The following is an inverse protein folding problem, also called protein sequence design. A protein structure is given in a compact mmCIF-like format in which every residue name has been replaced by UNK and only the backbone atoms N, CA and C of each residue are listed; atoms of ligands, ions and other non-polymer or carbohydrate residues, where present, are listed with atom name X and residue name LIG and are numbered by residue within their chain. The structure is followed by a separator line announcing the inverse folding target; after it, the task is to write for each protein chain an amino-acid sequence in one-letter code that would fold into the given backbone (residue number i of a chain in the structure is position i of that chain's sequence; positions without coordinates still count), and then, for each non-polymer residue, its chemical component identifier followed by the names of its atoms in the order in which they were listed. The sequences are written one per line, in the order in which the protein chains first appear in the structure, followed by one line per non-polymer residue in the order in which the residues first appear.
data_IF_657073882015
#
_entry.id   IF_657073882015
#
_cell.length_a   1.000
_cell.length_b   1.000
_cell.length_c   1.000
_cell.angle_alpha   90.00
_cell.angle_beta   90.00
_cell.angle_gamma   90.00
#
_symmetry.space_group_name_H-M   'P 1'
#
loop_
_entity.id
_entity.type
_entity.pdbx_description
1 polymer ?
#
# COMPACT_ATOMS: atom_id res chain seq x y z
N UNK A 1 7.31 -23.13 -28.49
CA UNK A 1 6.31 -22.62 -28.63
C UNK A 1 6.29 -21.56 -27.54
N UNK A 2 6.37 -20.30 -27.76
CA UNK A 2 6.01 -19.59 -27.20
C UNK A 2 4.67 -19.25 -26.58
N UNK A 3 4.25 -19.98 -25.31
CA UNK A 3 3.27 -19.42 -24.53
C UNK A 3 2.06 -18.43 -25.03
N UNK A 4 0.91 -18.64 -25.68
CA UNK A 4 0.14 -17.75 -25.89
C UNK A 4 -0.13 -16.57 -24.98
N UNK A 5 -0.04 -15.25 -25.20
CA UNK A 5 -0.49 -14.22 -23.80
C UNK A 5 -1.59 -14.00 -23.45
N UNK A 6 -1.79 -14.14 -22.15
CA UNK A 6 -3.47 -14.13 -21.57
C UNK A 6 -4.01 -12.63 -22.09
N UNK A 7 -2.92 -11.92 -22.00
CA UNK A 7 -3.59 -10.59 -22.54
C UNK A 7 -2.76 -9.19 -22.82
N UNK A 8 -3.04 -8.00 -22.77
CA UNK A 8 -1.75 -7.20 -22.40
C UNK A 8 -2.85 -6.12 -21.74
N UNK A 9 -1.59 -5.29 -20.92
CA UNK A 9 -1.81 -4.48 -19.54
C UNK A 9 -0.83 -3.42 -19.84
N UNK A 10 -1.69 -2.02 -19.49
CA UNK A 10 -0.77 -0.88 -19.51
C UNK A 10 -0.38 -0.28 -18.21
N UNK A 11 0.44 -0.08 -17.64
CA UNK A 11 0.94 0.49 -15.94
C UNK A 11 1.62 1.77 -16.15
N UNK A 12 1.06 2.48 -15.47
CA UNK A 12 1.87 3.87 -14.93
C UNK A 12 2.30 3.87 -13.47
N UNK A 13 3.26 4.26 -13.29
CA UNK A 13 3.56 4.10 -12.13
C UNK A 13 4.83 2.65 -11.82
N UNK A 14 5.93 2.77 -12.21
CA UNK A 14 6.53 1.11 -11.80
C UNK A 14 7.72 0.97 -10.28
N UNK A 15 6.96 1.98 -9.30
CA UNK A 15 7.30 2.04 -7.92
C UNK A 15 7.44 0.50 -7.25
N UNK A 16 7.78 0.92 -5.84
CA UNK A 16 7.16 -0.89 -5.01
C UNK A 16 6.09 -1.49 -5.32
N UNK A 17 5.28 -0.96 -5.56
CA UNK A 17 3.42 -1.70 -5.59
C UNK A 17 3.68 -1.74 -7.11
N UNK A 18 3.23 -0.82 -7.96
CA UNK A 18 3.63 -0.91 -9.74
C UNK A 18 4.48 -1.90 -10.40
N UNK A 19 5.87 -1.99 -9.65
CA UNK A 19 6.91 -2.82 -9.84
C UNK A 19 6.38 -3.88 -10.02
N UNK A 20 5.65 -4.70 -8.58
CA UNK A 20 5.60 -5.63 -8.34
C UNK A 20 4.51 -6.44 -9.12
N UNK A 21 3.74 -5.69 -9.32
CA UNK A 21 2.25 -6.14 -9.82
C UNK A 21 2.90 -6.36 -11.75
N UNK A 22 3.78 -5.56 -12.15
CA UNK A 22 4.22 -5.38 -13.49
C UNK A 22 5.22 -6.91 -13.79
N UNK A 23 5.84 -6.88 -12.61
CA UNK A 23 6.74 -8.14 -12.67
C UNK A 23 6.06 -9.70 -12.57
N UNK A 24 5.21 -9.48 -11.91
CA UNK A 24 4.43 -10.57 -11.73
C UNK A 24 3.03 -11.30 -12.41
N UNK A 25 2.71 -9.82 -13.27
CA UNK A 25 1.90 -10.45 -14.63
C UNK A 25 2.45 -10.46 -15.88
N UNK A 26 4.04 -10.29 -16.16
CA UNK A 26 4.82 -10.56 -17.08
C UNK A 26 5.11 -12.37 -17.04
N UNK A 27 5.37 -12.80 -15.13
CA UNK A 27 5.45 -13.96 -14.67
C UNK A 27 4.30 -14.76 -14.83
N UNK A 28 3.02 -14.01 -15.09
CA UNK A 28 1.61 -14.93 -14.86
C UNK A 28 1.37 -15.02 -16.38
N UNK A 29 2.02 -14.78 -17.26
CA UNK A 29 1.77 -14.90 -18.89
C UNK A 29 1.03 -13.71 -19.67
N UNK A 30 1.41 -12.30 -19.17
CA UNK A 30 0.76 -11.35 -19.44
C UNK A 30 1.23 -10.27 -20.21
N UNK A 31 1.04 -9.65 -21.19
CA UNK A 31 2.31 -8.43 -21.89
C UNK A 31 2.10 -7.37 -21.08
N UNK A 32 2.79 -7.01 -20.65
CA UNK A 32 2.83 -5.42 -20.07
C UNK A 32 3.86 -4.30 -20.47
N UNK A 33 3.05 -3.18 -20.77
CA UNK A 33 3.42 -2.41 -21.47
C UNK A 33 3.39 -0.85 -19.63
N UNK A 34 5.12 -0.46 -19.57
CA UNK A 34 4.78 0.15 -18.28
C UNK A 34 5.22 1.66 -18.48
N UNK A 35 5.08 2.73 -17.97
CA UNK A 35 5.75 3.77 -17.65
C UNK A 35 6.43 4.61 -16.02
N UNK A 36 7.13 5.14 -16.00
CA UNK A 36 7.40 5.68 -14.95
C UNK A 36 8.39 6.96 -14.94
N UNK A 37 8.40 8.07 -14.48
CA UNK A 37 9.17 9.15 -14.24
C UNK A 37 10.82 8.84 -14.27
N UNK A 38 11.07 7.94 -13.22
CA UNK A 38 11.79 7.85 -12.68
C UNK A 38 12.53 6.64 -13.79
N UNK A 39 13.63 7.14 -14.44
CA UNK A 39 14.52 6.35 -15.46
C UNK A 39 14.92 5.05 -15.03
N UNK A 40 15.52 4.96 -13.24
CA UNK A 40 15.93 3.72 -12.71
C UNK A 40 15.24 2.83 -12.88
N UNK A 41 13.69 3.22 -12.50
CA UNK A 41 12.33 2.21 -12.16
C UNK A 41 12.16 1.62 -13.28
N UNK A 42 12.23 2.21 -14.93
CA UNK A 42 11.92 2.05 -16.09
C UNK A 42 13.17 0.99 -16.78
N UNK A 43 14.51 1.21 -16.32
CA UNK A 43 15.85 0.51 -16.49
C UNK A 43 15.62 -0.85 -15.71
N UNK A 44 15.23 -0.70 -14.40
CA UNK A 44 15.14 -2.11 -13.44
C UNK A 44 13.38 -2.98 -14.20
N UNK A 45 12.62 -2.26 -14.16
CA UNK A 45 11.63 -3.39 -15.27
C UNK A 45 11.75 -3.92 -16.32
N UNK A 46 12.38 -3.22 -17.54
CA UNK A 46 12.60 -2.95 -18.68
C UNK A 46 13.70 -4.60 -18.58
N UNK A 47 14.65 -5.44 -17.72
CA UNK A 47 15.37 -6.04 -17.61
C UNK A 47 14.40 -7.56 -16.88
N UNK A 48 13.34 -7.21 -16.15
CA UNK A 48 11.78 -7.89 -15.72
C UNK A 48 11.13 -8.22 -17.00
N UNK A 49 11.54 -7.88 -17.88
CA UNK A 49 10.39 -8.42 -19.13
C UNK A 49 8.55 -7.55 -19.13
N UNK A 50 8.97 -6.23 -18.69
CA UNK A 50 8.17 -5.22 -19.23
C UNK A 50 8.81 -4.36 -20.02
N UNK A 51 7.84 -3.85 -21.19
CA UNK A 51 7.89 -2.98 -22.27
C UNK A 51 7.97 -1.74 -21.81
N UNK A 52 9.29 -1.31 -22.00
CA UNK A 52 8.72 0.54 -21.36
C UNK A 52 7.81 1.77 -22.44
N UNK A 53 6.87 2.13 -22.23
CA UNK A 53 6.88 3.26 -22.81
C UNK A 53 7.69 4.12 -22.56
N UNK A 54 7.48 5.86 -23.80
CA UNK A 54 8.32 6.87 -23.73
C UNK A 54 6.95 7.70 -22.60
N UNK A 55 6.24 7.75 -22.72
CA UNK A 55 5.08 8.34 -21.71
C UNK A 55 3.99 7.54 -21.39
N UNK A 56 2.92 8.67 -20.54
CA UNK A 56 1.78 8.10 -19.85
C UNK A 56 0.51 7.77 -21.20
N UNK A 57 0.99 8.31 -22.39
CA UNK A 57 -0.31 8.31 -23.39
C UNK A 57 0.37 7.00 -24.08
N UNK A 58 1.33 6.74 -24.28
CA UNK A 58 1.77 5.77 -24.90
C UNK A 58 1.09 3.88 -23.91
N UNK A 59 1.71 3.97 -22.74
CA UNK A 59 1.31 3.24 -22.05
C UNK A 59 -0.29 2.41 -21.86
N UNK A 60 -1.29 3.71 -22.09
CA UNK A 60 -2.52 3.60 -21.87
C UNK A 60 -3.00 2.98 -23.06
N UNK A 61 -2.11 3.73 -23.98
CA UNK A 61 -2.76 3.33 -25.45
C UNK A 61 -2.45 1.57 -26.07
N UNK A 62 -1.40 0.81 -25.21
CA UNK A 62 -0.76 -0.15 -25.28
C UNK A 62 -1.52 -1.61 -25.23
N UNK A 63 -2.81 -1.21 -24.62
CA UNK A 63 -3.79 -1.70 -23.89
C UNK A 63 -5.15 -1.55 -23.31
N UNK A 64 -6.30 -2.46 -23.74
CA UNK A 64 -7.35 -1.77 -23.19
C UNK A 64 -7.24 -1.47 -21.65
N UNK A 65 -6.63 -1.95 -20.79
CA UNK A 65 -7.01 -1.97 -19.67
C UNK A 65 -5.30 -1.21 -18.99
N UNK A 66 -5.96 -0.03 -18.33
CA UNK A 66 -4.27 0.36 -17.18
C UNK A 66 -4.72 0.77 -16.26
N UNK A 67 -3.74 0.12 -15.27
CA UNK A 67 -3.37 0.33 -13.98
C UNK A 67 -2.74 1.76 -13.80
N UNK A 68 -2.69 1.96 -12.52
CA UNK A 68 -2.59 3.35 -12.01
C UNK A 68 -1.88 3.10 -11.07
N UNK A 69 -0.74 3.17 -10.21
CA UNK A 69 0.35 3.23 -9.19
C UNK A 69 0.74 4.04 -8.47
N UNK A 70 0.37 5.67 -7.75
CA UNK A 70 0.99 6.40 -7.93
C UNK A 70 1.30 7.15 -6.79
N UNK A 71 2.11 8.35 -6.48
CA UNK A 71 2.89 8.53 -4.95
C UNK A 71 1.69 9.58 -4.63
N UNK A 72 1.22 10.62 -4.82
CA UNK A 72 0.71 11.72 -5.08
C UNK A 72 -0.62 12.09 -5.48
N UNK A 73 -1.74 12.73 -4.70
CA UNK A 73 -3.01 13.28 -5.78
C UNK A 73 -2.36 13.95 -7.01
N UNK A 74 -1.52 14.51 -7.08
CA UNK A 74 -0.42 15.36 -8.09
C UNK A 74 -0.29 14.49 -9.14
N UNK A 75 0.10 13.70 -9.17
CA UNK A 75 0.83 12.44 -10.03
C UNK A 75 -0.48 11.83 -10.48
N UNK A 76 -1.73 11.76 -9.97
CA UNK A 76 -2.75 11.52 -10.17
C UNK A 76 -3.48 12.51 -11.50
N UNK A 77 -3.52 13.76 -10.75
CA UNK A 77 -3.96 14.55 -11.85
C UNK A 77 -3.32 14.63 -13.12
N UNK A 78 -2.16 14.29 -12.96
CA UNK A 78 -1.00 14.64 -14.15
C UNK A 78 -1.44 13.71 -15.26
N UNK A 79 -1.74 11.93 -14.38
CA UNK A 79 -1.90 10.75 -15.41
C UNK A 79 -3.18 11.07 -16.18
N UNK A 80 -4.52 11.64 -15.28
CA UNK A 80 -5.59 12.38 -15.59
C UNK A 80 -5.70 13.07 -17.04
N UNK A 81 -4.82 13.86 -16.57
CA UNK A 81 -4.61 15.10 -18.25
C UNK A 81 -4.07 14.04 -18.98
N UNK A 82 -3.17 13.27 -18.65
CA UNK A 82 -2.74 12.80 -19.85
C UNK A 82 -3.37 12.18 -20.64
N UNK A 83 -4.07 11.31 -20.00
CA UNK A 83 -4.73 10.19 -20.87
C UNK A 83 -6.08 10.98 -21.42
N UNK A 84 -6.64 11.82 -20.71
CA UNK A 84 -8.12 12.44 -21.53
C UNK A 84 -7.10 13.04 -22.78
N UNK A 85 -6.19 14.03 -23.14
CA UNK A 85 -5.49 14.48 -24.21
C UNK A 85 -5.27 13.38 -25.13
N UNK A 86 -4.57 12.38 -24.25
CA UNK A 86 -5.06 11.04 -25.65
C UNK A 86 -5.79 10.59 -26.73
N UNK A 87 -7.03 11.30 -26.03
CA UNK A 87 -8.35 10.87 -26.84
C UNK A 87 -7.98 9.58 -27.35
N UNK A 88 -7.60 8.61 -26.37
CA UNK A 88 -8.11 7.23 -26.91
C UNK A 88 -9.48 6.51 -26.79
N UNK A 89 -9.15 5.66 -27.79
CA UNK A 89 -10.93 4.50 -27.40
C UNK A 89 -11.06 4.27 -26.28
N UNK A 90 -12.37 3.82 -25.36
CA UNK A 90 -12.74 3.80 -24.17
C UNK A 90 -11.85 2.52 -23.66
N UNK A 91 -11.18 2.83 -22.27
CA UNK A 91 -9.98 1.80 -22.13
C UNK A 91 -11.12 1.52 -20.36
N UNK A 92 -10.63 0.42 -19.44
CA UNK A 92 -11.06 0.27 -18.29
C UNK A 92 -9.58 0.53 -17.33
N UNK A 93 -9.39 1.56 -16.32
CA UNK A 93 -8.49 2.35 -15.93
C UNK A 93 -8.69 1.76 -14.27
N UNK A 94 -7.92 0.96 -13.65
CA UNK A 94 -7.82 0.74 -12.60
C UNK A 94 -7.30 1.28 -11.72
N UNK A 95 -7.38 2.36 -10.71
CA UNK A 95 -6.51 3.15 -9.67
C UNK A 95 -6.73 2.22 -8.40
N UNK A 96 -5.39 2.19 -8.04
CA UNK A 96 -4.81 1.13 -7.18
C UNK A 96 -4.01 1.93 -5.81
N UNK A 97 -3.86 3.26 -5.77
CA UNK A 97 -3.38 3.86 -5.18
C UNK A 97 -4.02 4.45 -3.66
N UNK A 98 -3.87 4.68 -2.58
CA UNK A 98 -4.22 5.11 -1.60
C UNK A 98 -4.38 7.02 -1.72
N UNK A 99 -5.53 6.94 -2.36
CA UNK A 99 -6.25 8.70 -2.19
C UNK A 99 -6.93 8.95 -1.20
N UNK A 100 -7.48 10.19 -1.18
CA UNK A 100 -8.79 11.31 -0.64
C UNK A 100 -9.96 10.47 -1.30
N UNK A 101 -10.89 10.25 -0.90
CA UNK A 101 -12.63 10.27 -2.24
C UNK A 101 -12.53 11.09 -3.06
N UNK A 102 -12.05 12.18 -2.40
CA UNK A 102 -12.66 13.40 -3.65
C UNK A 102 -11.37 13.30 -4.60
N UNK A 103 -10.40 12.78 -4.55
CA UNK A 103 -9.38 12.54 -5.33
C UNK A 103 -9.97 11.86 -6.48
N UNK A 104 -9.86 10.66 -5.79
CA UNK A 104 -10.32 9.73 -6.32
C UNK A 104 -12.07 9.74 -7.51
N UNK A 105 -13.05 10.69 -7.03
CA UNK A 105 -14.08 10.74 -7.64
C UNK A 105 -13.77 11.91 -8.61
N UNK A 106 -12.57 12.91 -8.92
CA UNK A 106 -12.68 13.89 -9.83
C UNK A 106 -11.81 13.29 -10.71
N UNK A 107 -11.30 12.08 -10.75
CA UNK A 107 -10.73 11.70 -11.51
C UNK A 107 -11.06 10.38 -12.34
N UNK A 108 -12.34 9.94 -11.86
CA UNK A 108 -13.16 9.54 -12.25
C UNK A 108 -14.08 10.25 -13.44
N UNK A 109 -14.37 11.32 -12.42
CA UNK A 109 -15.52 11.77 -13.67
C UNK A 109 -14.97 12.47 -14.67
N UNK A 110 -13.58 12.88 -14.67
CA UNK A 110 -12.44 13.20 -15.68
C UNK A 110 -12.40 12.26 -16.54
N UNK A 111 -12.33 11.15 -16.46
CA UNK A 111 -12.00 9.97 -17.28
C UNK A 111 -13.20 9.17 -17.85
N UNK A 112 -14.45 9.61 -17.02
CA UNK A 112 -15.59 9.07 -17.62
C UNK A 112 -16.25 9.85 -18.18
N UNK A 113 -16.21 11.20 -18.50
CA UNK A 113 -16.22 11.96 -19.34
C UNK A 113 -15.54 11.99 -20.54
N UNK A 114 -14.23 11.36 -20.54
CA UNK A 114 -13.52 11.41 -21.69
C UNK A 114 -13.77 9.84 -22.47
N UNK A 115 -14.95 9.20 -21.96
CA UNK A 115 -15.35 7.64 -22.52
C UNK A 115 -14.53 6.53 -21.81
N UNK A 116 -14.21 6.75 -20.64
CA UNK A 116 -13.39 5.66 -19.68
C UNK A 116 -14.24 4.77 -18.92
N UNK A 117 -14.07 3.80 -18.42
CA UNK A 117 -13.99 2.93 -17.55
C UNK A 117 -13.33 3.33 -15.96
N UNK A 118 -13.73 3.61 -15.34
CA UNK A 118 -12.72 3.73 -13.93
C UNK A 118 -13.38 2.83 -12.97
N UNK A 119 -12.11 1.71 -12.05
CA UNK A 119 -12.69 1.06 -10.90
C UNK A 119 -11.50 1.91 -9.92
N UNK A 120 -11.93 1.70 -8.67
CA UNK A 120 -11.38 2.10 -7.66
C UNK A 120 -10.80 1.02 -7.43
N UNK A 121 -9.32 0.64 -7.03
CA UNK A 121 -8.95 -0.95 -6.94
C UNK A 121 -7.38 -0.50 -5.61
N UNK A 122 -8.33 -0.14 -4.87
CA UNK A 122 -6.71 0.22 -4.08
C UNK A 122 -6.35 -1.53 -3.07
N UNK A 123 -5.03 -1.73 -3.03
CA UNK A 123 -4.76 -2.86 -2.44
C UNK A 123 -4.39 -2.75 -1.18
N UNK A 124 -4.78 -4.05 -0.41
CA UNK A 124 -4.54 -4.51 0.91
C UNK A 124 -3.43 -5.75 0.61
N UNK A 125 -2.57 -4.75 1.97
CA UNK A 125 -1.13 -6.10 1.81
C UNK A 125 0.02 -4.54 1.54
N UNK A 126 1.44 -5.18 1.62
CA UNK A 126 2.76 -4.44 1.90
C UNK A 126 3.31 -4.69 0.61
N UNK A 127 4.22 -3.89 0.37
CA UNK A 127 5.51 -4.32 -1.27
C UNK A 127 5.84 -5.43 -0.97
N UNK A 128 6.01 -6.33 0.16
CA UNK A 128 7.09 -7.42 0.12
C UNK A 128 5.83 -8.24 -0.04
N UNK A 129 4.46 -8.66 0.59
CA UNK A 129 3.16 -9.07 0.29
C UNK A 129 3.00 -8.99 -1.72
N UNK A 130 3.17 -8.18 -2.18
CA UNK A 130 2.85 -7.75 -3.74
C UNK A 130 3.87 -8.55 -4.24
N UNK A 131 5.58 -8.66 -3.71
CA UNK A 131 6.48 -9.48 -4.56
C UNK A 131 6.06 -10.91 -4.50
N UNK A 132 4.94 -11.37 -3.67
CA UNK A 132 5.03 -12.77 -3.56
C UNK A 132 2.96 -13.07 -4.32
N UNK A 133 2.82 -12.30 -4.67
CA UNK A 133 1.27 -11.84 -5.05
C UNK A 133 0.41 -12.71 -3.98
N UNK A 134 0.51 -12.41 -2.65
CA UNK A 134 0.03 -12.29 -1.56
C UNK A 134 -0.82 -10.77 -1.06
N UNK A 135 -1.40 -10.10 -2.09
CA UNK A 135 -2.25 -9.00 -1.94
C UNK A 135 -3.97 -9.06 -1.85
N UNK A 136 -4.80 -8.29 -1.68
CA UNK A 136 -6.35 -8.53 -1.59
C UNK A 136 -6.73 -7.24 -2.63
N UNK A 137 -7.47 -7.08 -3.32
CA UNK A 137 -7.86 -6.43 -4.32
C UNK A 137 -9.20 -5.77 -3.47
N UNK A 138 -9.57 -4.57 -3.20
CA UNK A 138 -10.50 -3.98 -2.83
C UNK A 138 -11.13 -3.33 -4.44
N UNK A 139 -11.85 -4.00 -5.47
CA UNK A 139 -12.22 -3.68 -6.11
C UNK A 139 -13.59 -3.10 -6.18
N UNK A 140 -14.01 -1.87 -6.27
CA UNK A 140 -15.10 -1.25 -6.91
C UNK A 140 -15.34 -0.23 -8.19
N UNK A 141 -16.61 -0.29 -8.68
CA UNK A 141 -17.00 0.49 -10.20
C UNK A 141 -17.66 -0.32 -10.94
N UNK A 142 -17.39 -0.51 -11.94
CA UNK A 142 -18.25 -1.55 -13.00
C UNK A 142 -18.19 -3.12 -12.69
N UNK A 143 -18.92 -3.61 -11.95
CA UNK A 143 -18.98 -4.94 -11.68
C UNK A 143 -18.58 -6.04 -12.82
N UNK A 144 -19.50 -5.73 -14.56
CA UNK A 144 -18.82 -6.02 -15.45
C UNK A 144 -16.84 -6.29 -16.06
N UNK A 145 -16.87 -4.90 -15.71
CA UNK A 145 -15.45 -4.78 -15.80
C UNK A 145 -14.43 -5.65 -14.62
N UNK A 146 -14.90 -5.28 -13.94
CA UNK A 146 -14.48 -6.11 -12.30
C UNK A 146 -14.14 -7.74 -12.61
N UNK A 147 -14.93 -8.17 -13.45
CA UNK A 147 -15.27 -9.74 -13.09
C UNK A 147 -14.39 -9.83 -14.78
N UNK A 148 -14.32 -9.32 -15.66
CA UNK A 148 -13.44 -9.45 -16.34
C UNK A 148 -12.09 -9.04 -16.75
N UNK A 149 -11.67 -8.24 -15.30
CA UNK A 149 -10.36 -7.95 -15.29
C UNK A 149 -10.20 -9.20 -13.95
N UNK A 150 -11.05 -9.82 -13.30
CA UNK A 150 -10.62 -10.86 -12.27
C UNK A 150 -9.64 -11.77 -12.62
N UNK A 151 -9.03 -12.20 -13.98
CA UNK A 151 -7.87 -13.28 -14.17
C UNK A 151 -6.54 -12.25 -14.38
N UNK A 152 -6.69 -10.82 -14.64
CA UNK A 152 -5.43 -10.30 -14.38
C UNK A 152 -5.22 -9.68 -12.94
N UNK A 153 -5.85 -9.36 -12.21
CA UNK A 153 -5.89 -8.85 -10.52
C UNK A 153 -5.58 -10.14 -9.83
N UNK A 154 -6.02 -11.68 -10.14
CA UNK A 154 -5.10 -12.44 -9.88
C UNK A 154 -4.00 -12.86 -10.41
N UNK A 155 -3.34 -12.24 -11.51
CA UNK A 155 -2.02 -12.73 -11.52
C UNK A 155 -0.98 -12.01 -10.28
N UNK A 156 -1.23 -11.30 -9.86
CA UNK A 156 -0.75 -10.61 -8.58
C UNK A 156 -1.11 -10.32 -7.49
N UNK A 157 -1.92 -10.46 -7.45
CA UNK A 157 -3.08 -10.69 -6.09
C UNK A 157 -3.20 -12.32 -5.64
N UNK A 158 -3.55 -12.40 -4.58
CA UNK A 158 -4.58 -13.83 -4.27
C UNK A 158 -5.91 -13.64 -4.43
N UNK A 159 -6.39 -12.72 -4.13
CA UNK A 159 -7.55 -12.60 -3.72
C UNK A 159 -8.74 -11.08 -4.87
N UNK A 160 -9.63 -11.04 -5.12
CA UNK A 160 -10.74 -9.97 -5.39
C UNK A 160 -11.76 -9.51 -4.98
N UNK A 161 -12.11 -9.31 -4.34
CA UNK A 161 -13.60 -8.28 -3.63
C UNK A 161 -14.06 -7.46 -4.64
N UNK A 162 -15.27 -7.92 -5.25
CA UNK A 162 -16.27 -6.66 -5.89
C UNK A 162 -16.93 -5.89 -4.66
N UNK A 163 -16.60 -4.86 -4.71
CA UNK A 163 -17.41 -4.09 -3.33
C UNK A 163 -18.42 -3.25 -3.99
N UNK A 164 -18.80 -3.61 -5.05
CA UNK A 164 -19.93 -2.42 -5.98
C UNK A 164 -19.29 -1.31 -6.07
N UNK A 165 -20.66 -0.28 -5.97
CA UNK A 165 -20.28 1.06 -6.51
C UNK A 165 -18.80 1.70 -6.09
N UNK A 166 -18.25 2.53 -7.01
CA UNK A 166 -17.37 2.71 -6.97
C UNK A 166 -16.87 4.28 -5.68
N UNK A 167 -15.75 3.98 -5.48
CA UNK A 167 -14.73 4.56 -4.04
C UNK A 167 -15.38 3.64 -2.93
N UNK A 168 -16.11 2.79 -2.68
CA UNK A 168 -16.16 1.96 -1.87
C UNK A 168 -14.72 0.83 -1.56
N UNK A 169 -14.10 0.77 -2.43
CA UNK A 169 -12.34 0.46 -3.08
C UNK A 169 -11.93 1.07 -1.62
N UNK A 170 -12.22 2.44 -1.76
CA UNK A 170 -11.11 3.32 -0.69
C UNK A 170 -11.70 3.68 0.37
N UNK A 171 -12.95 3.19 0.84
CA UNK A 171 -13.74 3.26 2.19
C UNK A 171 -13.15 1.95 2.83
N UNK A 172 -13.62 1.12 2.25
CA UNK A 172 -13.02 -0.29 3.01
C UNK A 172 -11.59 -0.15 3.12
N UNK A 173 -10.55 0.38 2.02
CA UNK A 173 -9.08 0.39 2.63
C UNK A 173 -8.82 1.42 4.02
N UNK A 174 -9.60 2.79 3.74
CA UNK A 174 -9.42 3.33 5.18
C UNK A 174 -9.86 2.54 6.29
N UNK A 175 -11.12 2.08 6.59
CA UNK A 175 -11.54 0.97 7.66
C UNK A 175 -10.63 0.14 8.07
N UNK A 176 -9.97 -0.83 6.72
CA UNK A 176 -8.47 -1.79 6.82
C UNK A 176 -7.69 -1.06 7.93
N UNK A 177 -6.90 0.08 7.09
CA UNK A 177 -5.67 0.31 7.58
C UNK A 177 -6.29 0.82 9.20
N UNK A 178 -7.34 1.67 9.33
CA UNK A 178 -7.64 1.96 10.81
C UNK A 178 -6.94 1.16 11.99
N UNK A 179 -7.61 -0.18 11.23
CA UNK A 179 -7.28 -1.43 12.11
C UNK A 179 -5.50 -1.57 11.71
N UNK A 180 -5.36 -1.50 10.75
CA UNK A 180 -3.70 -1.59 11.11
C UNK A 180 -2.95 -0.57 11.78
N UNK A 181 -3.77 0.72 11.63
CA UNK A 181 -2.67 1.60 12.78
C UNK A 181 -3.17 0.81 14.01
N UNK A 182 -4.22 0.54 14.80
CA UNK A 182 -4.35 0.24 16.01
C UNK A 182 -3.35 -1.00 15.70
N UNK A 183 -3.36 -2.40 15.28
CA UNK A 183 -2.79 -3.64 15.65
C UNK A 183 -1.54 -3.38 15.60
N UNK A 184 -0.88 -2.10 15.12
CA UNK A 184 0.16 -2.01 15.12
C UNK A 184 1.10 -1.55 16.31
N UNK A 185 0.61 -0.65 16.93
CA UNK A 185 0.53 0.18 18.07
C UNK A 185 0.72 -0.73 19.46
N UNK A 186 -1.31 -1.38 19.16
CA UNK A 186 -1.26 -2.74 20.22
C UNK A 186 -0.32 -3.35 20.11
N UNK A 187 0.14 -3.98 19.39
CA UNK A 187 1.52 -4.79 18.75
C UNK A 187 2.98 -4.12 20.10
N UNK A 188 3.09 -2.83 19.75
CA UNK A 188 4.00 -2.47 20.64
C UNK A 188 3.96 -2.29 21.79
N UNK A 189 2.65 -2.06 22.14
CA UNK A 189 2.04 -2.10 23.51
C UNK A 189 2.19 -3.37 24.74
N UNK A 190 1.79 -4.06 23.65
CA UNK A 190 1.93 -5.54 23.95
C UNK A 190 3.64 -6.16 24.46
N UNK A 191 4.26 -5.80 23.38
CA UNK A 191 5.64 -6.55 23.61
C UNK A 191 5.94 -5.68 24.59
N UNK A 192 6.14 -3.83 24.36
CA UNK A 192 6.75 -3.17 25.47
C UNK A 192 6.40 -3.39 26.92
N UNK A 193 5.01 -3.71 27.08
CA UNK A 193 4.52 -4.39 28.51
C UNK A 193 5.65 -5.71 28.69
N UNK A 194 5.03 -6.55 28.06
CA UNK A 194 5.77 -8.30 28.03
C UNK A 194 7.25 -7.91 28.32
N UNK A 195 8.37 -7.21 28.25
CA UNK A 195 9.75 -6.84 27.59
C UNK A 195 9.86 -6.36 29.53
N UNK A 196 8.70 -5.48 29.86
CA UNK A 196 8.89 -4.85 31.43
C UNK A 196 8.17 -5.46 32.58
N UNK A 197 7.96 -6.62 32.01
CA UNK A 197 7.29 -7.79 33.07
C UNK A 197 8.29 -8.83 33.04
N UNK A 198 9.23 -8.52 32.40
CA UNK A 198 10.46 -9.32 32.05
C UNK A 198 10.64 -10.84 31.65
N UNK A 199 9.59 -10.61 30.95
CA UNK A 199 9.13 -11.46 29.69
C UNK A 199 10.34 -11.61 28.70
N UNK A 200 11.08 -12.57 27.92
CA UNK A 200 11.81 -12.76 26.66
C UNK A 200 10.76 -12.37 25.82
N UNK A 201 11.36 -11.26 24.74
CA UNK A 201 10.33 -10.67 23.84
C UNK A 201 10.28 -11.51 22.89
N UNK A 202 11.38 -13.00 22.21
CA UNK A 202 10.90 -13.99 21.55
C UNK A 202 10.02 -14.99 22.60
N UNK A 203 9.61 -15.14 23.59
CA UNK A 203 8.48 -15.79 24.19
C UNK A 203 7.60 -15.19 24.41
N UNK A 204 7.11 -13.78 23.82
CA UNK A 204 6.07 -12.60 23.78
C UNK A 204 5.57 -13.23 22.86
N UNK A 205 6.17 -13.17 21.70
CA UNK A 205 6.18 -13.25 20.03
C UNK A 205 5.67 -14.49 19.97
N UNK A 206 5.70 -15.82 20.29
CA UNK A 206 5.55 -17.12 20.12
C UNK A 206 4.61 -17.53 20.88
N UNK A 207 3.92 -17.07 21.98
CA UNK A 207 3.20 -17.38 22.91
C UNK A 207 1.90 -16.71 22.11
N UNK A 208 1.72 -15.23 22.11
CA UNK A 208 0.86 -14.68 21.34
C UNK A 208 0.29 -14.81 19.94
N UNK A 209 1.73 -15.29 18.99
CA UNK A 209 1.22 -15.82 17.54
C UNK A 209 0.23 -16.65 17.77
N UNK A 210 -0.14 -17.63 18.51
CA UNK A 210 -0.62 -19.20 18.45
C UNK A 210 -2.13 -18.44 19.34
N UNK A 211 -2.27 -17.42 20.25
CA UNK A 211 -3.59 -16.96 20.91
C UNK A 211 -4.25 -16.51 20.65
N UNK A 212 -5.40 -15.85 21.02
CA UNK A 212 -6.44 -15.61 20.58
C UNK A 212 -6.43 -13.48 20.75
N UNK A 213 -5.00 -13.43 21.02
CA UNK A 213 -4.91 -11.67 21.11
C UNK A 213 -3.84 -11.58 20.47
N UNK A 214 -3.56 -12.55 18.97
CA UNK A 214 -2.55 -12.04 17.69
C UNK A 214 -3.53 -11.61 16.54
N UNK A 215 -2.91 -11.11 15.72
CA UNK A 215 -3.61 -10.11 14.72
C UNK A 215 -2.26 -10.39 13.47
N UNK A 216 -2.94 -10.54 12.22
CA UNK A 216 -1.91 -10.07 10.98
C UNK A 216 -0.89 -8.96 11.53
N UNK A 217 -1.11 -7.91 12.04
CA UNK A 217 0.02 -6.77 11.97
C UNK A 217 0.80 -7.31 13.51
N UNK A 218 0.49 -7.81 14.10
CA UNK A 218 1.43 -8.62 15.19
C UNK A 218 2.31 -8.89 14.70
N UNK A 219 1.75 -10.28 13.90
CA UNK A 219 2.59 -11.25 13.12
C UNK A 219 3.48 -11.18 12.86
N UNK A 220 3.22 -9.94 11.62
CA UNK A 220 4.14 -8.99 10.94
C UNK A 220 5.35 -8.08 11.57
N UNK A 221 5.11 -7.79 12.62
CA UNK A 221 5.63 -6.72 13.57
C UNK A 221 6.54 -7.14 14.28
N UNK A 222 5.92 -7.75 15.26
CA UNK A 222 6.19 -8.31 16.57
C UNK A 222 7.60 -8.87 16.38
N UNK A 223 8.02 -9.61 15.08
CA UNK A 223 9.47 -10.13 14.83
C UNK A 223 10.46 -9.08 14.78
N UNK A 224 10.04 -8.24 14.26
CA UNK A 224 10.95 -6.63 13.71
C UNK A 224 11.30 -6.12 15.37
N UNK A 225 10.04 -6.19 16.16
CA UNK A 225 9.99 -5.27 17.41
C UNK A 225 10.61 -6.55 18.66
N UNK A 226 10.55 -7.76 18.55
CA UNK A 226 11.96 -9.00 19.04
C UNK A 226 13.40 -8.21 18.48
N UNK A 227 13.69 -8.03 16.90
CA UNK A 227 15.07 -8.14 16.45
C UNK A 227 15.59 -6.59 16.79
N UNK A 228 14.99 -5.67 17.00
CA UNK A 228 15.20 -4.03 17.42
C UNK A 228 15.61 -3.77 15.87
N UNK A 229 15.38 -3.90 15.21
CA UNK A 229 15.59 -4.09 13.71
C UNK A 229 14.19 -3.73 12.64
N UNK A 230 14.47 -2.32 11.78
CA UNK A 230 13.08 -1.80 11.30
C UNK A 230 13.71 -1.10 10.37
N UNK A 231 14.94 -1.47 9.82
CA UNK A 231 15.21 -1.82 8.19
C UNK A 231 14.95 -3.20 7.30
N UNK A 232 15.19 -3.35 6.74
CA UNK A 232 14.26 -2.37 4.73
C UNK A 232 12.96 -1.82 5.31
N UNK A 233 12.26 -1.03 5.60
CA UNK A 233 10.96 -0.82 6.07
C UNK A 233 10.08 -1.33 5.22
N UNK A 234 9.07 -2.16 5.27
CA UNK A 234 7.87 -2.67 4.58
C UNK A 234 6.59 -1.50 4.31
N UNK A 235 6.64 -0.40 5.19
CA UNK A 235 6.24 0.89 5.12
C UNK A 235 6.33 1.56 6.35
N UNK A 236 6.69 2.83 5.24
CA UNK A 236 7.75 3.96 6.28
C UNK A 236 6.63 4.78 6.92
N UNK A 237 7.45 5.17 8.10
CA UNK A 237 6.24 6.19 9.19
C UNK A 237 6.36 7.25 8.34
N UNK A 238 7.16 8.02 7.54
CA UNK A 238 6.62 9.30 6.78
C UNK A 238 5.73 9.42 5.59
N UNK A 239 5.69 7.68 5.60
CA UNK A 239 4.73 7.34 3.95
C UNK A 239 3.64 7.49 4.87
N UNK A 240 3.30 6.28 5.76
CA UNK A 240 2.27 5.97 6.76
C UNK A 240 1.04 7.29 7.31
N UNK A 241 1.72 8.37 7.51
CA UNK A 241 1.23 9.47 8.02
C UNK A 241 0.09 10.38 7.37
N UNK A 242 0.60 9.74 5.89
CA UNK A 242 -0.60 10.72 4.72
C UNK A 242 -1.72 9.31 4.50
N UNK A 243 -1.67 8.20 4.39
CA UNK A 243 -2.81 7.26 5.10
C UNK A 243 -3.56 7.70 6.53
N UNK A 244 -3.09 8.03 7.18
CA UNK A 244 -3.38 8.24 8.47
C UNK A 244 -4.29 9.59 8.18
N UNK A 245 -3.77 10.49 7.83
CA UNK A 245 -4.51 11.56 7.94
C UNK A 245 -5.87 11.87 6.57
N UNK A 246 -5.71 10.88 5.51
CA UNK A 246 -6.79 10.16 4.94
C UNK A 246 -8.00 9.85 5.65
N UNK A 247 -7.16 8.31 6.72
CA UNK A 247 -8.53 7.72 7.21
C UNK A 247 -9.37 8.98 8.76
N UNK A 248 -8.28 9.29 8.82
CA UNK A 248 -8.63 10.45 10.09
C UNK A 248 -10.00 11.57 9.55
N UNK A 249 -9.88 12.14 8.26
CA UNK A 249 -10.67 13.26 7.72
C UNK A 249 -11.58 12.60 7.29
N UNK A 250 -11.77 11.40 7.08
CA UNK A 250 -13.22 10.13 6.66
C UNK A 250 -13.61 10.67 7.82
N UNK A 251 -13.15 9.86 9.05
CA UNK A 251 -13.67 9.50 10.09
C UNK A 251 -14.58 10.98 10.67
N UNK A 252 -13.90 11.57 10.48
CA UNK A 252 -14.47 13.44 10.64
C UNK A 252 -15.58 13.49 9.97
N UNK A 253 -15.59 13.86 8.43
CA UNK A 253 -16.58 13.55 7.46
C UNK A 253 -17.83 13.11 7.95
N UNK A 254 -17.47 11.67 8.22
CA UNK A 254 -18.60 11.24 8.67
C UNK A 254 -19.76 11.13 10.01
N UNK A 255 -18.92 12.25 11.04
CA UNK A 255 -18.79 12.71 12.03
C UNK A 255 -19.02 10.83 13.10
N UNK A 256 -17.82 9.99 12.81
CA UNK A 256 -17.75 9.09 13.38
C UNK A 256 -16.20 8.73 14.61
N UNK A 257 -16.92 8.65 15.97
CA UNK A 257 -15.55 8.69 16.86
C UNK A 257 -14.78 7.08 16.65
N UNK A 258 -13.75 7.80 16.69
CA UNK A 258 -12.34 6.83 16.62
C UNK A 258 -11.37 6.75 17.36
N UNK A 259 -12.06 6.45 18.75
CA UNK A 259 -11.04 6.92 20.02
C UNK A 259 -9.65 6.04 19.97
N UNK A 260 -9.20 4.67 19.30
CA UNK A 260 -8.48 3.78 19.37
C UNK A 260 -7.39 4.22 18.20
N UNK A 261 -8.08 4.52 16.90
CA UNK A 261 -7.83 4.76 16.03
C UNK A 261 -6.34 6.18 16.42
N UNK A 262 -7.34 7.48 17.08
CA UNK A 262 -7.36 8.88 17.51
C UNK A 262 -5.70 8.42 18.57
N UNK A 263 -5.46 7.55 19.60
CA UNK A 263 -4.55 7.69 20.23
C UNK A 263 -3.55 6.76 19.96
N UNK A 264 -3.38 6.40 18.68
CA UNK A 264 -2.31 6.06 17.89
C UNK A 264 -1.61 7.38 17.34
N UNK A 265 -2.23 8.31 16.94
CA UNK A 265 -1.53 9.71 16.34
C UNK A 265 -0.18 9.67 16.74
N UNK A 266 -0.28 10.22 18.59
CA UNK A 266 0.83 10.74 19.49
C UNK A 266 1.78 9.86 19.10
N UNK A 267 1.53 8.56 19.32
CA UNK A 267 2.75 7.83 19.57
C UNK A 267 3.65 7.59 17.43
N UNK A 268 3.01 7.80 16.82
CA UNK A 268 3.31 8.02 15.10
C UNK A 268 3.77 9.32 15.47
N UNK A 269 3.37 10.33 15.56
CA UNK A 269 4.11 11.79 15.98
C UNK A 269 5.48 11.71 16.84
N UNK A 270 5.34 11.39 17.99
CA UNK A 270 6.60 10.92 19.01
C UNK A 270 7.89 10.24 17.89
N UNK A 271 7.41 9.40 17.36
CA UNK A 271 8.21 8.61 15.92
C UNK A 271 9.18 9.10 15.37
N UNK A 272 8.43 10.07 14.80
CA UNK A 272 9.20 11.17 13.41
C UNK A 272 9.82 12.05 14.48
N UNK A 273 9.58 12.81 15.60
CA UNK A 273 10.54 13.81 16.13
C UNK A 273 11.66 12.80 16.79
N UNK A 274 11.78 11.66 16.95
CA UNK A 274 12.89 10.43 17.34
C UNK A 274 13.53 10.81 16.19
N UNK A 275 13.26 11.07 14.64
CA UNK A 275 13.78 10.64 13.91
C UNK A 275 13.69 9.52 13.22
N UNK A 276 12.40 8.64 13.41
CA UNK A 276 12.59 7.22 13.08
C UNK A 276 11.89 6.92 11.32
N UNK A 277 11.07 8.61 11.09
CA UNK A 277 10.73 8.64 9.86
C UNK A 277 11.01 7.98 8.87
N UNK A 278 12.01 7.31 8.42
CA UNK A 278 12.81 6.41 7.45
C UNK A 278 12.21 5.26 7.81
N UNK A 279 12.21 4.88 9.08
CA UNK A 279 12.31 3.60 9.13
C UNK A 279 10.46 2.68 9.32
N UNK A 280 10.54 1.42 9.26
CA UNK A 280 9.26 0.64 9.54
C UNK A 280 8.32 1.05 10.56
N UNK A 281 7.28 1.03 9.88
CA UNK A 281 5.97 1.74 11.49
C UNK A 281 5.88 0.73 12.36
N UNK A 282 6.57 -0.34 12.73
CA UNK A 282 6.99 -1.04 13.63
C UNK A 282 8.10 -0.21 14.37
N UNK A 283 8.66 0.64 13.82
CA UNK A 283 9.53 1.57 15.24
C UNK A 283 9.13 2.47 16.57
N UNK A 284 7.54 2.39 15.75
CA UNK A 284 6.71 3.21 16.85
C UNK A 284 7.05 2.23 18.49
N UNK A 285 7.29 0.78 18.59
CA UNK A 285 8.07 0.20 19.77
C UNK A 285 9.03 1.02 20.60
N UNK A 286 10.02 1.41 19.61
CA UNK A 286 10.74 2.16 20.21
C UNK A 286 10.54 3.71 21.38
N UNK A 287 9.69 4.19 20.51
CA UNK A 287 8.57 5.55 21.31
C UNK A 287 8.20 5.33 22.47
N UNK A 288 7.64 3.57 22.44
CA UNK A 288 6.73 3.03 24.21
C UNK A 288 8.10 2.60 25.07
N UNK A 289 8.91 2.17 24.71
CA UNK A 289 10.21 1.63 24.96
C UNK A 289 10.72 3.19 25.97
N UNK A 290 11.04 3.83 25.29
CA UNK A 290 10.99 5.32 25.39
C UNK A 290 10.39 5.91 26.96
N UNK A 291 8.91 5.81 26.37
CA UNK A 291 7.86 6.02 27.50
C UNK A 291 7.74 5.39 28.73
N UNK A 292 8.06 3.81 28.67
CA UNK A 292 8.01 2.92 29.71
C UNK A 292 9.66 2.84 30.37
N UNK A 293 10.27 3.56 29.60
CA UNK A 293 12.18 3.36 30.37
C UNK A 293 12.16 2.17 30.21
N UNK A 294 12.03 1.16 29.51
CA UNK A 294 12.40 -0.16 29.10
C UNK A 294 13.45 0.24 28.45
N UNK A 295 14.78 -0.63 28.75
CA UNK A 295 16.23 -0.66 27.97
C UNK A 295 16.51 -2.29 27.42
N UNK A 296 16.70 -2.04 26.18
CA UNK A 296 17.02 -3.49 25.99
C UNK A 296 18.65 -3.65 26.03
N UNK A 297 18.70 -4.82 26.50
CA UNK A 297 20.45 -5.06 26.61
C UNK A 297 20.72 -5.29 25.32
N UNK A 298 22.06 -4.86 24.77
CA UNK A 298 22.59 -4.97 23.50
C UNK A 298 22.64 -3.26 22.73
N UNK A 299 21.76 -2.57 22.91
CA UNK A 299 22.06 -1.10 22.13
C UNK A 299 22.96 -0.68 22.11
N UNK A 300 23.99 0.23 21.19
CA UNK A 300 25.43 0.57 21.58
C UNK A 300 24.85 1.86 22.00
N UNK A 301 25.03 2.58 23.01
CA UNK A 301 25.03 4.16 23.06
C UNK A 301 25.01 5.31 22.30
N UNK A 302 24.23 5.51 21.49
CA UNK A 302 24.83 6.79 20.99
C UNK A 302 25.35 7.68 21.87
N UNK A 303 26.81 7.81 21.56
CA UNK A 303 27.55 8.54 21.75
C UNK A 303 26.86 9.80 21.50
N UNK A 304 27.01 10.91 22.82
CA UNK A 304 26.41 12.04 23.61
C UNK A 304 27.22 12.81 21.87
N UNK A 305 27.14 13.69 20.95
CA UNK A 305 27.91 14.36 20.79
C UNK A 305 28.19 15.81 21.59
N UNK A 306 29.16 15.65 21.74
CA UNK A 306 29.78 17.27 22.38
C UNK A 306 29.46 18.44 21.71
#
# INVERSE_FOLDING_TARGET
MAARAKGAVGIVGLGIMGGAFAKNLVASGWRVTGYDIDPARRRALARAGVTIAPDIAAAAAAAPVLLTSLPSPQALRDVVAAIVDAKLPPRIIAETSTFTLEDKLAAEKALRKAGHTVLDTPMSGTGAQAAVKDLVVLASGDSKAIAKLKPMFLGFARLVHDLGVFGNGSRMKYIANLLVAIHNVASAEAMVLGMKAGLDPQMVFEVIKSGAGTSRMFEARAPMMVADKYDPPTMKIKVWQKDMDVIGAFADSLGVPTPLFNATMPIYAAARSLGLGMLDTGAVCTVLEGLAGVKRTGRPRKRKSA
#
